data_IF_514862831629
#
_entry.id   IF_514862831629
#
_cell.length_a   1.000
_cell.length_b   1.000
_cell.length_c   1.000
_cell.angle_alpha   90.00
_cell.angle_beta   90.00
_cell.angle_gamma   90.00
#
_symmetry.space_group_name_H-M   'P 1'
#
loop_
_entity.id
_entity.type
_entity.pdbx_description
1 polymer ?
#
# COMPACT_ATOMS: atom_id res chain seq x y z
N UNK A 1 -3.33 13.72 31.29
CA UNK A 1 -2.48 12.98 30.52
C UNK A 1 -2.66 12.97 29.39
N UNK A 2 -1.92 13.20 27.90
CA UNK A 2 -2.02 12.84 26.54
C UNK A 2 -2.74 11.43 26.51
N UNK A 3 -3.81 11.36 25.34
CA UNK A 3 -4.49 9.69 25.17
C UNK A 3 -3.48 9.11 23.91
N UNK A 4 -3.14 7.92 23.70
CA UNK A 4 -2.51 7.22 23.08
C UNK A 4 -3.54 6.91 21.61
N UNK A 5 -3.13 6.76 20.72
CA UNK A 5 -3.61 5.80 19.23
C UNK A 5 -2.84 5.35 18.75
N UNK A 6 -3.14 4.02 18.68
CA UNK A 6 -2.22 3.01 18.00
C UNK A 6 -2.91 2.78 16.27
N UNK A 7 -1.95 2.94 15.95
CA UNK A 7 -2.34 2.95 14.20
C UNK A 7 -0.96 1.77 13.55
N UNK A 8 -1.70 0.43 13.14
CA UNK A 8 -1.54 -0.61 12.28
C UNK A 8 -0.35 -0.51 11.41
N UNK A 9 0.71 -0.72 11.70
CA UNK A 9 1.71 -0.86 10.04
C UNK A 9 1.47 -1.76 9.23
N UNK A 10 0.13 -1.36 8.57
CA UNK A 10 0.12 -2.76 7.92
C UNK A 10 -1.17 -2.07 7.09
N UNK A 11 -1.58 -2.76 5.55
CA UNK A 11 -2.09 -2.42 4.64
C UNK A 11 -2.44 -0.78 4.22
N UNK A 12 -3.79 0.07 4.65
CA UNK A 12 -3.47 1.44 4.26
C UNK A 12 -2.81 2.28 4.87
N UNK A 13 -2.01 1.68 5.95
CA UNK A 13 -0.47 2.43 6.55
C UNK A 13 0.38 2.95 5.73
N UNK A 14 0.57 2.01 4.83
CA UNK A 14 1.81 2.47 3.63
C UNK A 14 1.12 3.72 2.99
N UNK A 15 -0.24 4.16 2.53
CA UNK A 15 -0.97 5.15 1.95
C UNK A 15 -0.99 6.28 2.52
N UNK A 16 -1.69 6.28 3.65
CA UNK A 16 -2.72 7.12 4.91
C UNK A 16 -1.56 7.32 6.17
N UNK A 17 -0.70 6.99 6.45
CA UNK A 17 -0.26 7.67 7.42
C UNK A 17 0.25 8.86 7.82
N UNK A 18 0.88 9.51 7.06
CA UNK A 18 1.03 11.16 7.32
C UNK A 18 -0.60 12.18 7.61
N UNK A 19 -1.05 11.63 6.83
CA UNK A 19 -2.40 12.21 7.04
C UNK A 19 -2.89 11.94 8.71
N UNK A 20 -3.07 10.22 8.81
CA UNK A 20 -3.58 9.78 9.97
C UNK A 20 -2.86 10.55 11.24
N UNK A 21 -1.37 10.20 11.12
CA UNK A 21 -0.45 11.27 12.57
C UNK A 21 -0.90 12.56 12.82
N UNK A 22 -0.55 12.88 11.51
CA UNK A 22 -0.87 14.70 11.11
C UNK A 22 -2.26 15.10 12.05
N UNK A 23 -3.24 14.19 12.12
CA UNK A 23 -4.59 14.56 12.14
C UNK A 23 -4.56 13.97 13.65
N UNK A 24 -4.56 12.76 14.26
CA UNK A 24 -4.08 12.49 15.65
C UNK A 24 -3.37 13.68 16.92
N UNK A 25 -2.39 13.91 16.00
CA UNK A 25 -1.60 15.04 17.00
C UNK A 25 -1.78 15.98 17.15
N UNK A 26 -2.25 16.43 15.79
CA UNK A 26 -3.51 18.03 15.52
C UNK A 26 -4.78 18.07 16.61
N UNK A 27 -5.03 16.58 16.88
CA UNK A 27 -6.24 16.76 18.21
C UNK A 27 -5.83 16.24 19.44
N UNK A 28 -4.49 16.18 19.45
CA UNK A 28 -3.89 16.58 20.74
C UNK A 28 -3.52 15.29 21.56
N UNK A 29 -3.54 13.76 20.91
CA UNK A 29 -3.12 12.39 20.77
C UNK A 29 -1.81 12.52 20.76
N UNK A 30 -1.19 11.75 21.39
CA UNK A 30 0.05 11.10 21.30
C UNK A 30 0.25 9.45 19.82
N UNK A 31 0.28 9.37 18.54
CA UNK A 31 0.28 8.21 17.90
C UNK A 31 1.55 7.56 18.43
N UNK A 32 0.94 6.22 18.31
CA UNK A 32 1.58 4.65 18.59
C UNK A 32 1.59 3.92 17.38
N UNK A 33 2.62 3.49 16.79
CA UNK A 33 2.45 2.15 16.07
C UNK A 33 2.93 1.28 15.83
N UNK A 34 2.30 -0.18 15.53
CA UNK A 34 2.93 -1.37 15.61
C UNK A 34 4.35 -1.34 15.27
N UNK A 35 5.15 -2.41 16.04
CA UNK A 35 6.78 -2.96 15.55
C UNK A 35 6.82 -2.96 13.88
N UNK A 36 7.81 -3.10 13.20
CA UNK A 36 8.21 -3.57 11.68
C UNK A 36 7.50 -5.05 12.03
N UNK A 37 6.57 -5.36 10.74
CA UNK A 37 6.58 -6.91 10.66
C UNK A 37 8.00 -7.15 10.75
N UNK A 38 7.77 -9.20 11.75
CA UNK A 38 8.50 -9.91 11.88
C UNK A 38 8.04 -11.05 11.87
N UNK A 39 8.59 -12.04 12.11
CA UNK A 39 7.57 -13.78 12.25
C UNK A 39 6.86 -13.35 13.41
N UNK A 40 7.35 -13.12 14.82
CA UNK A 40 6.14 -12.87 15.85
C UNK A 40 5.02 -12.10 15.44
N UNK A 41 4.71 -11.21 14.30
CA UNK A 41 3.55 -10.46 14.14
C UNK A 41 3.08 -11.17 12.98
N UNK A 42 3.50 -12.04 12.27
CA UNK A 42 3.01 -12.83 11.00
C UNK A 42 2.60 -13.83 12.19
N UNK A 43 3.52 -15.13 12.33
CA UNK A 43 2.77 -16.14 13.55
C UNK A 43 1.52 -15.70 13.84
N UNK A 44 1.33 -14.95 15.13
CA UNK A 44 0.38 -14.27 16.05
C UNK A 44 -0.85 -13.87 15.31
N UNK A 45 -0.81 -13.38 13.74
CA UNK A 45 -1.33 -13.04 12.58
C UNK A 45 -2.34 -14.07 11.94
N UNK A 46 -1.33 -14.76 11.42
CA UNK A 46 -1.98 -16.12 11.16
C UNK A 46 -2.53 -16.94 12.07
N UNK A 47 -1.89 -17.69 13.44
CA UNK A 47 -2.59 -18.01 14.29
C UNK A 47 -4.01 -17.24 15.08
N UNK A 48 -4.31 -16.09 14.90
CA UNK A 48 -5.50 -15.63 15.35
C UNK A 48 -6.48 -14.70 13.90
N UNK A 49 -6.28 -15.18 12.77
CA UNK A 49 -7.05 -14.80 11.53
C UNK A 49 -8.02 -16.17 11.07
N UNK A 50 -8.51 -15.66 10.10
CA UNK A 50 -9.33 -17.05 9.40
C UNK A 50 -8.63 -17.77 8.44
N UNK A 51 -8.52 -19.27 8.18
CA UNK A 51 -7.42 -19.44 6.89
C UNK A 51 -7.75 -18.43 5.55
N UNK A 52 -8.76 -18.32 5.31
CA UNK A 52 -9.37 -17.84 3.99
C UNK A 52 -8.57 -16.06 3.44
N UNK A 53 -8.51 -15.73 4.84
CA UNK A 53 -7.73 -13.94 4.95
C UNK A 53 -6.58 -13.92 4.27
N UNK A 54 -6.35 -13.44 3.24
CA UNK A 54 -4.95 -12.47 2.73
C UNK A 54 -4.08 -12.66 3.57
N UNK A 55 -2.54 -12.51 3.32
CA UNK A 55 -1.58 -12.86 3.48
C UNK A 55 -1.24 -11.10 4.48
N UNK A 56 -1.53 -10.38 3.59
CA UNK A 56 -1.72 -8.69 4.37
C UNK A 56 -2.81 -8.44 5.76
N UNK A 57 -3.95 -8.90 5.38
CA UNK A 57 -5.02 -9.46 6.22
C UNK A 57 -4.56 -9.78 7.82
N UNK A 58 -4.23 -10.88 7.34
CA UNK A 58 -3.39 -11.29 8.31
C UNK A 58 -2.04 -11.05 9.47
N UNK A 59 -1.42 -10.60 8.54
CA UNK A 59 -0.62 -9.80 8.66
C UNK A 59 -0.96 -8.29 9.95
N UNK A 60 -2.14 -7.61 9.24
CA UNK A 60 -2.87 -6.31 9.59
C UNK A 60 -3.20 -6.91 11.28
N UNK A 61 -4.05 -8.42 11.47
CA UNK A 61 -4.29 -8.85 12.68
C UNK A 61 -3.35 -9.51 13.49
N UNK A 62 -1.82 -9.51 13.50
CA UNK A 62 -0.84 -9.40 14.02
C UNK A 62 -0.17 -7.84 14.70
N UNK A 63 -0.28 -6.77 13.91
CA UNK A 63 -0.02 -6.12 14.00
C UNK A 63 -0.86 -4.54 15.12
N UNK A 64 -2.30 -5.47 14.72
CA UNK A 64 -3.23 -5.21 15.60
C UNK A 64 -3.06 -5.79 17.29
N UNK A 65 -2.50 -7.14 17.38
CA UNK A 65 -2.20 -8.08 18.34
C UNK A 65 -1.32 -7.19 18.98
N UNK A 66 -0.05 -6.55 18.38
CA UNK A 66 1.31 -5.67 18.79
C UNK A 66 1.21 -4.46 19.48
N UNK A 67 -0.06 -3.99 18.99
CA UNK A 67 -0.87 -2.29 19.90
C UNK A 67 -1.43 -3.08 21.04
N UNK A 68 -2.34 -4.11 21.16
CA UNK A 68 -2.94 -4.70 22.36
C UNK A 68 -1.70 -4.85 23.38
N UNK A 69 -0.67 -5.43 23.66
CA UNK A 69 0.18 -5.31 24.28
C UNK A 69 1.02 -4.14 24.40
N UNK A 70 1.06 -3.17 23.94
CA UNK A 70 1.57 -1.92 23.61
C UNK A 70 0.66 -1.23 24.84
N UNK A 71 -0.49 -1.55 25.07
CA UNK A 71 -1.23 -0.31 26.09
C UNK A 71 -1.34 0.69 25.74
N UNK A 72 -2.27 0.93 24.55
CA UNK A 72 -2.63 2.19 24.10
C UNK A 72 -3.85 2.31 24.15
N UNK A 73 -4.38 3.49 24.37
CA UNK A 73 -5.88 4.01 24.97
C UNK A 73 -7.15 3.51 23.54
N UNK A 74 -6.62 3.93 22.83
CA UNK A 74 -7.09 3.35 21.17
C UNK A 74 -6.93 2.88 20.24
N UNK A 75 -7.23 2.10 19.31
CA UNK A 75 -6.53 1.66 18.29
C UNK A 75 -7.39 2.15 17.09
N UNK A 76 -6.63 2.75 16.22
CA UNK A 76 -7.45 3.32 15.11
C UNK A 76 -7.72 2.62 13.80
N UNK A 77 -8.96 2.18 13.37
CA UNK A 77 -9.31 0.72 12.36
C UNK A 77 -10.10 1.72 11.64
N UNK A 78 -10.13 2.83 10.63
CA UNK A 78 -11.02 3.08 9.88
C UNK A 78 -11.86 2.38 9.24
N UNK A 79 -13.15 2.20 8.65
CA UNK A 79 -13.60 1.61 7.39
C UNK A 79 -13.62 2.14 6.32
N UNK A 80 -12.85 2.23 5.34
CA UNK A 80 -12.65 2.57 4.36
C UNK A 80 -13.54 2.17 3.31
N UNK A 81 -14.42 2.62 3.09
CA UNK A 81 -15.57 2.38 1.66
C UNK A 81 -14.80 2.71 0.77
N UNK A 82 -14.05 4.08 0.38
CA UNK A 82 -13.96 4.65 -0.85
C UNK A 82 -12.82 6.07 -0.36
N UNK A 83 -11.61 5.46 -1.03
CA UNK A 83 -11.00 6.94 -1.13
C UNK A 83 -11.02 7.95 -2.93
N UNK A 84 -11.20 7.16 -3.58
CA UNK A 84 -12.16 8.46 -4.97
C UNK A 84 -13.62 7.82 -5.57
N UNK A 85 -13.69 8.57 -6.17
CA UNK A 85 -15.60 9.38 -6.42
C UNK A 85 -15.58 8.05 -7.31
N UNK A 86 -16.50 7.16 -7.28
CA UNK A 86 -17.56 6.22 -8.18
C UNK A 86 -16.56 4.75 -7.57
N UNK A 87 -15.49 4.90 -6.85
CA UNK A 87 -14.72 3.58 -6.45
C UNK A 87 -15.22 2.98 -5.28
N UNK A 88 -14.87 1.48 -4.98
CA UNK A 88 -14.99 0.83 -3.68
C UNK A 88 -13.24 0.42 -3.24
N UNK A 89 -12.66 0.07 -2.42
CA UNK A 89 -12.00 -0.13 -1.86
C UNK A 89 -12.34 -2.10 -1.56
N UNK A 90 -11.48 -2.94 -1.82
CA UNK A 90 -11.55 -4.33 -1.61
C UNK A 90 -12.84 -4.69 0.18
N UNK A 91 -13.44 -5.67 -0.13
CA UNK A 91 -14.36 -5.92 0.97
C UNK A 91 -13.60 -6.22 2.74
N UNK A 92 -12.41 -6.75 2.47
CA UNK A 92 -12.05 -6.67 3.69
C UNK A 92 -11.95 -5.07 4.23
N UNK A 93 -11.16 -4.10 3.77
CA UNK A 93 -11.47 -3.02 4.10
C UNK A 93 -12.90 -2.17 4.49
N UNK A 94 -13.93 -2.67 3.66
CA UNK A 94 -15.20 -2.57 4.17
C UNK A 94 -15.39 -2.59 5.68
N UNK A 95 -14.78 -3.90 5.81
CA UNK A 95 -15.24 -4.64 7.03
C UNK A 95 -14.12 -5.09 8.05
N UNK A 96 -13.18 -4.08 8.05
CA UNK A 96 -12.18 -4.36 8.68
C UNK A 96 -12.08 -4.49 10.26
N UNK A 97 -12.81 -2.73 10.54
CA UNK A 97 -13.31 -3.14 12.07
C UNK A 97 -13.34 -4.71 13.12
N UNK A 98 -15.03 -4.53 12.15
CA UNK A 98 -15.57 -5.69 12.73
C UNK A 98 -15.42 -6.91 12.82
N UNK A 99 -14.20 -7.25 11.45
CA UNK A 99 -13.77 -8.39 11.62
C UNK A 99 -12.29 -8.55 12.68
N UNK A 100 -11.54 -7.62 12.81
CA UNK A 100 -10.61 -7.85 13.61
C UNK A 100 -11.57 -7.63 15.40
N UNK A 101 -12.49 -6.74 15.73
CA UNK A 101 -13.49 -7.19 16.84
C UNK A 101 -13.83 -8.41 17.16
N UNK A 102 -14.05 -9.00 15.57
CA UNK A 102 -14.74 -10.43 15.99
C UNK A 102 -13.38 -11.41 16.26
N UNK A 103 -12.22 -11.57 15.88
CA UNK A 103 -11.04 -11.89 16.03
C UNK A 103 -10.78 -12.07 17.28
N UNK A 104 -10.35 -10.77 17.96
CA UNK A 104 -9.30 -10.63 18.86
C UNK A 104 -10.47 -9.83 19.97
N UNK A 105 -9.83 -10.88 21.18
CA UNK A 105 -10.66 -10.21 22.45
C UNK A 105 -10.21 -9.31 23.32
N UNK A 106 -10.87 -8.10 24.20
CA UNK A 106 -10.10 -7.60 25.15
C UNK A 106 -9.36 -6.49 24.38
N UNK A 107 -9.62 -5.93 23.24
CA UNK A 107 -8.97 -5.22 22.63
C UNK A 107 -9.29 -3.88 23.49
N UNK A 108 -8.23 -2.63 23.55
CA UNK A 108 -8.71 -1.24 23.51
C UNK A 108 -9.70 -0.80 22.81
N UNK A 109 -10.19 0.48 22.64
CA UNK A 109 -11.56 1.23 22.50
C UNK A 109 -11.03 1.29 20.78
N UNK A 110 -11.51 0.63 20.08
CA UNK A 110 -11.42 0.82 18.34
C UNK A 110 -12.31 2.23 18.21
N UNK A 111 -11.58 3.07 17.39
CA UNK A 111 -12.44 4.11 16.30
C UNK A 111 -12.31 3.87 14.86
N UNK A 112 -13.41 3.42 14.94
CA UNK A 112 -13.86 2.91 13.37
C UNK A 112 -14.44 3.72 12.38
N UNK A 113 -14.27 4.66 12.37
CA UNK A 113 -15.69 6.00 11.51
C UNK A 113 -15.54 5.50 9.72
N UNK A 114 -16.21 5.91 9.33
CA UNK A 114 -16.37 5.90 8.23
C UNK A 114 -15.63 6.68 6.89
N UNK A 115 -14.75 6.43 6.36
CA UNK A 115 -13.84 7.02 5.32
C UNK A 115 -14.49 6.73 3.96
N UNK A 116 -15.30 7.33 3.57
CA UNK A 116 -15.96 7.66 1.99
C UNK A 116 -16.26 8.80 0.99
N UNK A 117 -15.34 8.45 0.06
CA UNK A 117 -15.30 9.85 -0.96
C UNK A 117 -16.39 9.56 -2.30
N UNK A 118 -16.99 8.27 -2.10
CA UNK A 118 -17.48 7.38 -3.63
C UNK A 118 -18.21 8.14 -4.14
N UNK A 119 -19.41 9.49 -3.09
CA UNK A 119 -19.97 9.98 -4.02
C UNK A 119 -19.51 12.01 -3.81
N UNK A 120 -18.43 11.91 -3.90
CA UNK A 120 -17.33 13.59 -3.70
C UNK A 120 -18.07 13.42 -2.13
N UNK A 121 -18.38 12.90 -1.39
CA UNK A 121 -18.84 13.36 -0.07
C UNK A 121 -18.14 13.98 0.75
N UNK A 122 -17.40 15.08 0.75
CA UNK A 122 -16.02 15.49 1.75
C UNK A 122 -16.52 15.91 2.95
N UNK A 123 -17.61 16.79 2.93
CA UNK A 123 -18.56 17.08 4.13
C UNK A 123 -18.54 15.69 4.98
N UNK A 124 -19.26 14.42 4.61
CA UNK A 124 -18.88 12.94 5.07
C UNK A 124 -18.09 12.97 6.05
N UNK A 125 -17.09 12.35 5.49
CA UNK A 125 -15.28 12.08 6.13
C UNK A 125 -15.12 13.11 6.97
N UNK A 126 -15.20 14.54 6.77
CA UNK A 126 -15.20 15.52 7.29
C UNK A 126 -15.75 15.69 8.65
N UNK A 127 -17.42 15.42 8.84
CA UNK A 127 -17.90 14.86 9.88
C UNK A 127 -17.44 13.83 10.47
N UNK A 128 -16.92 12.89 10.09
CA UNK A 128 -16.45 11.79 10.87
C UNK A 128 -14.96 12.01 11.19
N UNK A 129 -14.56 12.63 10.98
CA UNK A 129 -13.24 13.42 11.50
C UNK A 129 -13.36 14.44 12.54
N UNK A 130 -14.08 15.12 12.69
CA UNK A 130 -15.13 16.35 13.82
C UNK A 130 -15.42 14.51 14.71
N UNK A 131 -16.34 13.94 14.40
CA UNK A 131 -16.76 12.80 15.59
C UNK A 131 -15.49 12.50 16.42
N UNK A 132 -14.43 11.89 15.47
CA UNK A 132 -12.71 11.64 16.61
C UNK A 132 -12.44 12.94 17.24
N UNK A 133 -12.73 14.16 16.39
CA UNK A 133 -12.18 15.58 17.38
C UNK A 133 -12.65 15.90 18.76
N UNK A 134 -13.94 15.47 18.63
CA UNK A 134 -14.90 15.75 19.83
C UNK A 134 -14.47 14.23 21.06
N UNK A 135 -14.10 13.22 20.70
CA UNK A 135 -13.60 12.35 21.87
C UNK A 135 -11.86 12.45 22.58
N UNK A 136 -11.47 13.58 21.65
CA UNK A 136 -10.56 14.43 22.66
C UNK A 136 -10.67 15.53 22.68
N UNK A 137 -12.14 15.88 22.79
CA UNK A 137 -12.48 17.56 23.52
C UNK A 137 -12.09 18.56 22.48
N UNK A 138 -11.89 18.24 21.30
CA UNK A 138 -11.72 19.40 20.51
C UNK A 138 -13.46 19.96 19.68
N UNK A 139 -13.29 21.23 19.61
CA UNK A 139 -14.34 21.67 18.64
C UNK A 139 -14.61 21.43 17.42
N UNK A 140 -15.77 22.02 16.85
CA UNK A 140 -15.74 22.02 15.32
C UNK A 140 -14.37 22.47 14.80
N UNK A 141 -14.36 23.54 14.77
CA UNK A 141 -13.30 24.16 14.35
C UNK A 141 -11.65 23.50 14.23
N UNK A 142 -11.29 23.10 15.41
CA UNK A 142 -10.27 23.14 15.96
C UNK A 142 -9.86 21.15 15.49
N UNK A 143 -11.04 20.72 15.17
CA UNK A 143 -11.29 19.51 14.18
C UNK A 143 -10.88 19.56 13.02
N UNK A 144 -11.63 20.14 12.31
CA UNK A 144 -11.36 20.70 11.23
C UNK A 144 -9.93 21.19 10.70
N UNK A 145 -9.63 22.32 11.31
CA UNK A 145 -8.39 22.52 11.45
C UNK A 145 -7.37 21.62 11.16
N UNK A 146 -7.26 20.46 12.20
CA UNK A 146 -6.36 19.52 12.47
C UNK A 146 -6.98 18.19 10.89
N UNK A 147 -7.89 17.96 10.56
CA UNK A 147 -7.93 17.32 8.97
C UNK A 147 -7.33 18.28 8.06
N UNK A 148 -7.85 19.25 7.64
CA UNK A 148 -7.41 20.25 6.81
C UNK A 148 -5.58 20.57 6.54
N UNK A 149 -4.92 20.51 8.51
CA UNK A 149 -3.88 20.14 8.20
C UNK A 149 -3.20 18.90 7.30
N UNK A 150 -3.87 17.90 7.79
CA UNK A 150 -3.82 15.86 7.67
C UNK A 150 -3.78 16.09 5.76
N UNK A 151 -4.72 16.85 5.35
CA UNK A 151 -4.72 16.38 4.33
C UNK A 151 -3.88 17.42 3.58
N UNK A 152 -3.38 18.26 3.50
CA UNK A 152 -2.03 19.03 3.07
C UNK A 152 -0.72 18.34 3.33
N UNK A 153 -0.38 17.38 4.42
CA UNK A 153 0.27 16.36 4.48
C UNK A 153 0.65 15.33 3.91
N UNK A 154 -0.88 14.96 3.12
CA UNK A 154 -1.09 13.70 2.76
C UNK A 154 -0.95 13.77 1.31
N UNK A 155 -1.30 15.47 0.65
CA UNK A 155 -1.04 15.88 -0.75
C UNK A 155 0.44 16.23 -0.44
N UNK A 156 1.13 16.17 0.21
CA UNK A 156 2.92 16.92 0.43
C UNK A 156 3.40 15.10 0.02
N UNK A 157 3.08 14.12 0.75
CA UNK A 157 3.61 12.97 0.90
C UNK A 157 3.34 12.26 -0.53
N UNK A 158 2.15 12.62 -1.49
CA UNK A 158 1.68 11.94 -2.70
C UNK A 158 2.85 12.68 -3.47
N UNK A 159 2.90 13.95 -3.38
CA UNK A 159 3.90 14.29 -4.52
C UNK A 159 5.18 13.95 -4.32
N UNK A 160 5.96 13.62 -3.59
CA UNK A 160 6.87 12.83 -2.74
C UNK A 160 6.87 11.49 -3.70
N UNK A 161 5.95 10.64 -4.01
CA UNK A 161 5.55 9.92 -4.42
C UNK A 161 5.85 9.90 -6.35
N UNK A 162 4.97 11.16 -6.75
CA UNK A 162 5.24 11.11 -7.89
C UNK A 162 6.91 12.17 -8.89
N UNK A 163 7.98 12.83 -7.27
CA UNK A 163 9.11 12.88 -7.83
C UNK A 163 10.00 11.12 -7.90
N UNK A 164 9.20 9.87 -7.86
CA UNK A 164 10.16 8.63 -8.04
C UNK A 164 10.15 8.07 -6.87
N UNK A 165 10.13 8.71 -5.53
CA UNK A 165 10.28 8.33 -4.40
C UNK A 165 9.20 7.15 -4.42
N UNK A 166 9.42 6.08 -3.56
CA UNK A 166 8.57 4.72 -2.74
C UNK A 166 8.14 5.14 -1.94
N UNK A 167 7.07 4.60 -1.48
CA UNK A 167 6.13 5.18 -0.16
C UNK A 167 7.11 4.84 1.12
N UNK A 168 8.15 3.81 1.64
CA UNK A 168 9.38 3.85 2.43
C UNK A 168 10.47 5.30 2.37
N UNK A 169 10.82 5.53 1.48
CA UNK A 169 11.50 6.73 0.98
C UNK A 169 10.76 8.40 1.37
N UNK A 170 9.69 8.05 0.64
CA UNK A 170 8.62 9.21 1.00
C UNK A 170 8.48 9.73 2.20
N UNK A 171 7.61 8.71 3.16
CA UNK A 171 7.82 8.44 4.14
C UNK A 171 8.72 8.79 5.16
N UNK A 172 9.98 8.44 5.26
CA UNK A 172 11.21 9.04 5.45
C UNK A 172 11.57 10.71 5.12
N UNK A 173 11.48 10.50 4.02
CA UNK A 173 11.44 12.22 3.59
C UNK A 173 10.21 12.75 4.56
N UNK A 174 9.05 12.23 4.58
CA UNK A 174 7.84 13.39 4.80
C UNK A 174 7.90 13.31 6.62
N UNK A 175 8.58 12.18 7.08
CA UNK A 175 9.26 12.70 8.60
C UNK A 175 10.51 13.59 8.77
N UNK A 176 10.89 13.99 7.74
CA UNK A 176 12.18 15.08 7.92
C UNK A 176 13.67 14.36 7.82
N UNK A 177 13.56 13.43 7.32
CA UNK A 177 14.54 12.35 7.28
C UNK A 177 15.48 12.68 5.89
N UNK A 178 16.71 12.87 5.72
CA UNK A 178 17.45 13.31 4.40
C UNK A 178 18.02 11.94 4.13
N UNK A 179 17.48 11.66 2.37
CA UNK A 179 17.54 10.49 1.65
C UNK A 179 19.00 10.54 1.02
N UNK A 180 19.97 9.70 1.60
CA UNK A 180 21.80 9.78 1.00
C UNK A 180 20.71 9.20 -0.38
N UNK A 181 21.27 9.96 -1.55
CA UNK A 181 20.46 9.44 -2.89
C UNK A 181 21.86 8.90 -3.01
N UNK A 182 21.95 7.42 -3.34
CA UNK A 182 23.33 6.82 -4.04
C UNK A 182 23.46 7.14 -5.54
N UNK A 183 24.46 7.40 -5.90
CA UNK A 183 24.68 7.35 -7.45
C UNK A 183 24.82 6.41 -8.05
N UNK A 184 23.74 5.29 -8.34
CA UNK A 184 23.92 4.31 -8.73
C UNK A 184 23.41 3.90 -10.34
N UNK A 185 23.97 3.75 -11.02
CA UNK A 185 24.19 3.76 -12.16
C UNK A 185 23.40 2.61 -13.07
N UNK A 186 22.05 2.99 -12.64
CA UNK A 186 20.99 1.44 -13.06
C UNK A 186 21.00 1.38 -14.40
N UNK A 187 21.58 -0.11 -15.17
CA UNK A 187 21.11 -0.71 -16.55
C UNK A 187 19.98 -1.08 -16.78
N UNK A 188 19.39 -1.18 -15.82
CA UNK A 188 17.78 -1.80 -16.04
C UNK A 188 16.72 -0.92 -15.73
N UNK A 189 15.36 -0.49 -15.87
CA UNK A 189 14.31 -0.26 -15.93
C UNK A 189 13.19 -0.98 -15.66
N UNK A 190 13.05 -1.46 -14.34
CA UNK A 190 11.68 -2.17 -13.72
C UNK A 190 10.74 -2.05 -13.44
N UNK A 191 9.22 -1.81 -13.64
CA UNK A 191 7.96 -1.53 -12.86
C UNK A 191 7.97 -2.39 -11.99
N UNK A 192 7.42 -2.28 -10.60
CA UNK A 192 6.94 -3.16 -9.80
C UNK A 192 5.33 -2.92 -9.39
N UNK A 193 4.65 -3.63 -10.01
CA UNK A 193 3.17 -3.46 -9.62
C UNK A 193 2.40 -4.28 -8.76
N UNK A 194 1.82 -3.46 -7.68
CA UNK A 194 1.36 -4.34 -6.66
C UNK A 194 0.64 -3.34 -5.77
N UNK A 195 -0.72 -4.04 -5.14
CA UNK A 195 -0.77 -3.21 -3.77
C UNK A 195 0.32 -2.75 -2.95
N UNK A 196 0.15 -1.37 -2.50
CA UNK A 196 1.91 -0.61 -1.74
C UNK A 196 2.19 -1.68 -0.79
N UNK A 197 1.16 -2.29 0.38
CA UNK A 197 1.44 -2.99 1.21
C UNK A 197 1.98 -4.47 1.25
N UNK A 198 1.97 -4.63 -0.06
CA UNK A 198 3.04 -5.91 -0.65
C UNK A 198 3.99 -5.57 -1.11
N UNK A 199 4.72 -4.61 -0.88
CA UNK A 199 6.05 -4.18 -1.45
C UNK A 199 6.46 -3.22 -0.76
N UNK A 200 5.64 -2.99 0.54
CA UNK A 200 6.57 -1.75 1.40
C UNK A 200 6.64 -2.36 2.63
N UNK A 201 5.99 -3.62 2.96
CA UNK A 201 6.20 -4.38 3.81
C UNK A 201 7.48 -5.37 3.72
N UNK A 202 8.48 -4.73 3.86
CA UNK A 202 9.64 -5.26 4.12
C UNK A 202 10.15 -6.84 4.37
N UNK A 203 9.00 -7.16 5.58
CA UNK A 203 9.59 -8.26 5.91
C UNK A 203 8.48 -9.92 4.91
N UNK A 204 7.15 -8.91 4.46
CA UNK A 204 6.29 -9.33 3.69
C UNK A 204 6.58 -9.72 2.39
N UNK A 205 7.14 -9.07 1.63
CA UNK A 205 7.73 -8.41 0.56
C UNK A 205 9.06 -9.35 0.15
N UNK A 206 10.03 -9.44 1.25
CA UNK A 206 11.20 -9.83 1.43
C UNK A 206 12.13 -8.32 1.03
N UNK A 207 11.81 -7.51 1.21
CA UNK A 207 12.72 -6.48 0.31
C UNK A 207 12.79 -6.39 -1.17
N UNK A 208 11.85 -6.79 -1.99
CA UNK A 208 11.92 -6.94 -3.53
C UNK A 208 12.65 -5.58 -4.30
N UNK A 209 12.18 -4.75 -3.73
CA UNK A 209 12.51 -3.37 -4.39
C UNK A 209 14.14 -3.47 -4.31
N UNK A 210 14.59 -3.48 -2.51
CA UNK A 210 15.95 -3.24 -2.44
C UNK A 210 16.99 -4.09 -3.08
N UNK A 211 16.73 -5.50 -2.98
CA UNK A 211 17.09 -6.28 -4.05
C UNK A 211 17.20 -6.31 -5.27
N UNK A 212 16.01 -5.58 -6.21
CA UNK A 212 16.15 -4.86 -7.71
C UNK A 212 17.47 -3.90 -7.79
N UNK A 213 17.23 -3.06 -6.75
CA UNK A 213 18.12 -1.51 -6.83
C UNK A 213 19.56 -2.64 -6.81
N UNK A 214 19.73 -3.04 -6.01
CA UNK A 214 21.18 -3.88 -5.74
C UNK A 214 21.90 -4.70 -6.74
N UNK A 215 20.81 -5.21 -7.48
CA UNK A 215 20.71 -6.02 -9.05
C UNK A 215 21.26 -4.71 -10.29
N UNK A 216 21.38 -3.42 -9.85
CA UNK A 216 21.51 -2.50 -10.93
C UNK A 216 20.20 -2.03 -11.48
N UNK A 217 18.92 -2.37 -11.49
CA UNK A 217 18.11 -1.75 -11.61
C UNK A 217 16.86 -0.82 -10.89
N UNK A 218 16.73 0.36 -11.81
CA UNK A 218 16.34 1.56 -11.08
C UNK A 218 14.29 0.67 -11.31
N UNK A 219 13.52 0.86 -9.77
CA UNK A 219 12.77 0.42 -9.73
C UNK A 219 11.91 2.14 -10.11
N UNK A 220 10.46 1.22 -10.81
CA UNK A 220 9.16 2.17 -10.33
C UNK A 220 8.10 1.34 -9.96
N UNK A 221 7.24 2.11 -9.10
CA UNK A 221 6.12 1.64 -9.04
C UNK A 221 4.61 2.45 -9.50
N UNK A 222 3.89 2.07 -9.31
CA UNK A 222 2.55 2.63 -9.73
C UNK A 222 2.47 3.80 -8.65
N UNK A 223 2.64 3.96 -7.94
CA UNK A 223 2.68 5.53 -6.83
C UNK A 223 3.33 6.50 -7.78
N UNK A 224 4.38 6.45 -8.47
CA UNK A 224 5.31 7.49 -8.99
C UNK A 224 4.34 7.49 -10.08
N UNK A 225 3.15 6.93 -10.80
CA UNK A 225 2.47 7.27 -11.62
C UNK A 225 1.32 8.42 -11.78
N UNK A 226 1.17 9.65 -12.48
CA UNK A 226 0.43 10.62 -12.77
C UNK A 226 -0.65 10.01 -12.69
N UNK A 227 -1.57 10.67 -12.42
CA UNK A 227 -2.94 9.71 -12.66
C UNK A 227 -3.89 9.53 -13.80
N UNK A 228 -3.69 10.81 -14.94
CA UNK A 228 -4.08 11.05 -16.34
C UNK A 228 -3.12 9.64 -16.76
N UNK A 229 -2.07 9.32 -16.26
CA UNK A 229 -1.27 7.93 -16.88
C UNK A 229 -2.08 6.32 -16.63
N UNK A 230 -2.53 6.67 -15.52
CA UNK A 230 -3.31 5.31 -15.10
C UNK A 230 -4.44 5.19 -15.65
N UNK A 231 -5.31 6.52 -15.47
CA UNK A 231 -6.61 6.60 -16.47
C UNK A 231 -6.45 6.27 -17.90
N UNK A 232 -4.77 7.05 -18.69
CA UNK A 232 -4.70 6.08 -20.15
C UNK A 232 -4.15 5.05 -20.30
N UNK A 233 -3.86 4.17 -19.34
CA UNK A 233 -3.91 2.68 -19.49
C UNK A 233 -5.02 1.96 -19.53
N UNK A 234 -6.11 2.39 -18.32
CA UNK A 234 -7.16 1.43 -18.11
C UNK A 234 -8.02 1.40 -19.83
N UNK A 235 -8.03 2.47 -20.00
CA UNK A 235 -8.84 3.20 -21.51
C UNK A 235 -8.98 2.11 -22.57
N UNK A 236 -7.53 0.69 -22.33
CA UNK A 236 -7.61 -0.12 -23.46
C UNK A 236 -8.58 -0.76 -22.59
N UNK A 237 -9.23 -1.29 -21.53
CA UNK A 237 -10.46 -2.05 -21.26
C UNK A 237 -11.63 -1.71 -21.89
N UNK A 238 -12.43 -2.94 -21.98
CA UNK A 238 -13.84 -2.36 -22.15
C UNK A 238 -14.43 -1.92 -20.82
N UNK A 239 -13.83 -2.51 -20.53
CA UNK A 239 -14.99 -2.01 -18.88
C UNK A 239 -14.24 -1.53 -17.84
N UNK A 240 -14.20 -0.82 -17.08
CA UNK A 240 -13.37 -0.03 -15.75
C UNK A 240 -13.58 -0.93 -14.17
N UNK A 241 -12.55 -1.11 -13.96
CA UNK A 241 -12.96 -1.85 -12.85
C UNK A 241 -13.39 -1.34 -11.54
N UNK A 242 -14.03 -2.19 -10.82
CA UNK A 242 -15.25 -1.60 -9.67
C UNK A 242 -14.02 -1.12 -8.88
N UNK A 243 -12.85 -1.69 -7.97
CA UNK A 243 -12.43 -1.30 -7.11
C UNK A 243 -10.61 -0.77 -7.56
N UNK A 244 -10.37 0.18 -6.61
CA UNK A 244 -9.73 1.38 -6.48
C UNK A 244 -8.28 0.88 -7.19
N UNK A 245 -7.48 0.25 -6.13
CA UNK A 245 -6.29 -0.29 -6.46
C UNK A 245 -6.12 -1.42 -7.42
N UNK A 246 -7.28 -2.05 -7.61
CA UNK A 246 -7.23 -2.87 -8.82
C UNK A 246 -7.09 -2.48 -10.33
N UNK A 247 -8.20 -0.95 -10.07
CA UNK A 247 -8.13 -0.37 -11.65
C UNK A 247 -6.78 0.38 -11.61
N UNK A 248 -5.70 0.58 -10.61
CA UNK A 248 -4.67 1.55 -10.35
C UNK A 248 -3.51 0.46 -10.92
N UNK A 249 -3.52 -0.79 -10.35
CA UNK A 249 -2.56 -1.53 -10.88
C UNK A 249 -2.15 -2.08 -12.21
N UNK A 250 -4.02 -2.51 -13.08
CA UNK A 250 -4.17 -2.71 -14.39
C UNK A 250 -3.84 -1.31 -14.78
N UNK A 251 -4.29 -0.09 -14.32
CA UNK A 251 -3.94 1.14 -15.50
C UNK A 251 -2.05 1.66 -15.74
N UNK A 252 -1.56 1.05 -14.76
CA UNK A 252 -0.17 1.00 -14.50
C UNK A 252 0.56 0.02 -15.17
N UNK A 253 0.07 -1.19 -14.78
CA UNK A 253 0.71 -1.98 -16.40
C UNK A 253 0.53 -1.90 -17.62
N UNK A 254 -0.65 -1.85 -17.60
CA UNK A 254 -0.95 -1.12 -19.05
C UNK A 254 -0.46 -0.02 -19.55
N UNK A 255 -0.20 0.68 -18.76
CA UNK A 255 0.80 2.04 -19.22
C UNK A 255 1.80 1.66 -19.67
N UNK A 256 2.62 0.77 -18.56
CA UNK A 256 3.99 0.37 -19.07
C UNK A 256 4.28 -0.40 -20.66
N UNK A 257 3.39 -1.21 -20.36
CA UNK A 257 3.13 -1.84 -21.86
C UNK A 257 3.43 -1.46 -23.06
N UNK A 258 2.39 0.11 -23.01
CA UNK A 258 2.36 0.67 -24.01
C UNK A 258 3.31 1.43 -24.32
N UNK A 259 4.12 2.60 -23.18
CA UNK A 259 4.93 3.13 -23.42
C UNK A 259 6.26 2.51 -23.61
N UNK A 260 6.22 1.46 -23.40
CA UNK A 260 7.71 0.50 -23.61
C UNK A 260 8.88 1.61 -23.04
N UNK A 261 8.76 2.30 -21.70
CA UNK A 261 9.93 3.12 -20.96
C UNK A 261 10.48 1.84 -19.87
N UNK A 262 10.07 1.15 -19.91
CA UNK A 262 10.63 0.18 -18.81
C UNK A 262 11.34 -0.79 -19.81
N UNK A 263 12.42 -1.67 -18.76
CA UNK A 263 12.79 -3.07 -19.43
C UNK A 263 12.16 -4.69 -19.39
N UNK A 264 11.41 -4.37 -17.77
CA UNK A 264 9.98 -5.41 -17.73
C UNK A 264 9.34 -4.70 -16.82
N UNK A 265 8.30 -5.76 -16.10
CA UNK A 265 7.32 -5.54 -15.33
C UNK A 265 7.17 -7.14 -14.45
N UNK A 266 7.30 -6.62 -13.24
CA UNK A 266 7.09 -7.10 -12.10
C UNK A 266 5.75 -7.38 -11.39
N UNK A 267 4.97 -7.80 -11.61
CA UNK A 267 3.65 -7.73 -10.49
C UNK A 267 3.68 -8.44 -9.43
N UNK A 268 3.75 -7.86 -8.41
CA UNK A 268 3.88 -8.85 -7.02
C UNK A 268 2.38 -8.94 -6.34
N UNK A 269 1.86 -9.90 -5.88
CA UNK A 269 0.64 -10.31 -5.44
C UNK A 269 0.55 -11.06 -4.24
N UNK A 270 -0.22 -10.59 -3.02
CA UNK A 270 -0.48 -11.75 -2.12
C UNK A 270 -1.15 -12.92 -1.86
N UNK A 271 -0.83 -14.04 -1.99
CA UNK A 271 -1.94 -15.05 -1.54
C UNK A 271 -3.51 -14.92 -0.96
N UNK A 272 -4.60 -15.39 -1.36
CA UNK A 272 -5.39 -15.00 -0.82
C UNK A 272 -6.63 -13.94 -1.44
N UNK A 273 -5.74 -12.90 -2.25
CA UNK A 273 -5.65 -11.68 -2.50
C UNK A 273 -7.12 -11.97 -3.92
N UNK A 274 -8.76 -11.92 -3.40
CA UNK A 274 -9.39 -11.69 -4.77
C UNK A 274 -9.77 -11.12 -5.43
N UNK A 275 -9.79 -9.65 -5.16
CA UNK A 275 -9.47 -8.66 -6.74
C UNK A 275 -8.54 -8.62 -7.62
N UNK A 276 -7.59 -9.17 -6.83
CA UNK A 276 -6.07 -8.96 -7.38
C UNK A 276 -5.82 -9.72 -8.14
N UNK A 277 -6.66 -11.11 -7.61
CA UNK A 277 -6.48 -12.63 -8.99
C UNK A 277 -6.89 -12.60 -10.19
N UNK A 278 -8.39 -11.57 -10.10
CA UNK A 278 -9.07 -10.96 -11.65
C UNK A 278 -7.85 -10.17 -12.55
N UNK A 279 -6.88 -9.23 -11.70
CA UNK A 279 -6.25 -8.13 -12.20
C UNK A 279 -5.08 -8.66 -12.50
N UNK A 280 -4.23 -9.80 -11.86
CA UNK A 280 -2.92 -10.96 -12.39
C UNK A 280 -3.38 -11.37 -13.38
N UNK A 281 -4.84 -12.01 -14.05
CA UNK A 281 -4.75 -13.15 -14.70
C UNK A 281 -5.12 -12.03 -16.10
N UNK A 282 -5.68 -10.87 -16.24
CA UNK A 282 -5.64 -10.18 -17.49
C UNK A 282 -4.51 -9.34 -17.39
N UNK A 283 -3.68 -9.03 -17.03
CA UNK A 283 -2.23 -8.79 -16.80
C UNK A 283 -1.35 -9.99 -17.91
N UNK A 284 -1.49 -10.84 -17.20
CA UNK A 284 -0.74 -12.21 -17.91
C UNK A 284 -0.92 -12.33 -19.15
N UNK A 285 -2.24 -12.50 -19.44
CA UNK A 285 -3.11 -13.01 -21.12
C UNK A 285 -2.50 -11.55 -21.65
N UNK A 286 -2.94 -10.08 -21.34
CA UNK A 286 -2.56 -8.91 -22.15
C UNK A 286 -0.39 -9.33 -22.38
N UNK A 287 0.06 -9.66 -21.71
CA UNK A 287 1.06 -9.20 -21.71
C UNK A 287 2.07 -10.59 -22.57
N UNK A 288 1.37 -11.92 -22.53
CA UNK A 288 1.22 -12.93 -22.86
C UNK A 288 0.94 -12.58 -24.35
N UNK A 289 0.61 -11.98 -24.80
CA UNK A 289 -0.19 -11.61 -26.41
C UNK A 289 0.61 -10.72 -26.88
N UNK A 290 0.80 -9.85 -26.40
CA UNK A 290 1.75 -8.37 -26.83
C UNK A 290 2.73 -8.78 -26.56
N UNK A 291 3.38 -9.63 -26.19
CA UNK A 291 5.60 -10.32 -25.92
C UNK A 291 6.22 -8.92 -26.45
N UNK A 292 5.58 -7.70 -25.91
CA UNK A 292 6.92 -6.17 -26.72
C UNK A 292 7.78 -6.35 -24.92
N UNK A 293 6.79 -6.50 -23.94
CA UNK A 293 7.77 -6.25 -22.41
C UNK A 293 8.03 -7.55 -22.20
N UNK A 294 8.81 -8.04 -21.35
CA UNK A 294 8.76 -9.06 -20.35
C UNK A 294 8.07 -8.94 -18.96
N UNK A 295 7.42 -10.07 -18.44
CA UNK A 295 5.90 -9.77 -17.12
C UNK A 295 6.55 -10.93 -16.64
N UNK A 296 6.51 -10.69 -15.62
CA UNK A 296 6.84 -11.84 -14.27
C UNK A 296 5.28 -11.63 -12.97
N UNK A 297 4.72 -12.38 -12.62
CA UNK A 297 3.84 -12.60 -11.79
C UNK A 297 4.62 -13.17 -10.47
N UNK A 298 4.88 -12.59 -9.14
CA UNK A 298 5.22 -12.83 -7.96
C UNK A 298 4.26 -12.89 -7.03
N UNK A 299 3.61 -14.14 -7.06
CA UNK A 299 2.66 -14.89 -5.44
C UNK A 299 3.33 -14.70 -4.39
N UNK A 300 3.13 -13.74 -3.21
CA UNK A 300 3.33 -14.09 -1.96
C UNK A 300 2.43 -14.64 -0.96
N UNK A 301 2.94 -15.25 0.02
CA UNK A 301 2.11 -16.26 1.25
C UNK A 301 2.72 -16.41 2.60
N UNK A 302 2.53 -16.98 3.57
CA UNK A 302 3.12 -17.61 4.98
C UNK A 302 4.39 -18.00 5.08
N UNK A 303 4.32 -18.70 3.80
CA UNK A 303 5.33 -19.88 3.60
C UNK A 303 6.45 -19.41 2.82
N UNK A 304 6.24 -18.38 1.83
CA UNK A 304 7.13 -17.85 1.22
C UNK A 304 8.58 -18.15 1.26
N UNK A 305 9.49 -18.83 0.90
CA UNK A 305 10.89 -18.64 1.15
C UNK A 305 11.80 -17.72 0.34
N UNK A 306 13.21 -16.90 0.96
CA UNK A 306 13.55 -15.21 0.33
C UNK A 306 14.50 -16.28 -0.82
N UNK A 307 14.66 -17.12 -0.50
CA UNK A 307 15.81 -17.61 -2.00
C UNK A 307 14.71 -17.96 -2.98
N UNK A 308 13.82 -18.43 -2.88
CA UNK A 308 13.09 -18.72 -4.37
C UNK A 308 12.70 -17.33 -4.72
N UNK A 309 12.17 -16.27 -3.97
CA UNK A 309 11.57 -15.37 -4.80
C UNK A 309 13.17 -14.33 -4.91
N UNK A 310 14.72 -14.60 -4.51
CA UNK A 310 15.46 -14.01 -4.97
C UNK A 310 16.25 -14.59 -6.08
N UNK A 311 16.33 -15.88 -6.63
CA UNK A 311 16.47 -16.87 -7.41
C UNK A 311 15.66 -15.79 -9.16
N UNK A 312 14.04 -16.11 -8.73
CA UNK A 312 13.28 -15.33 -9.67
C UNK A 312 13.55 -14.44 -10.21
N UNK A 313 13.80 -13.45 -8.97
CA UNK A 313 15.01 -11.81 -9.37
C UNK A 313 16.13 -11.55 -10.46
N UNK A 314 16.93 -12.65 -9.74
CA UNK A 314 17.93 -12.81 -10.73
C UNK A 314 17.68 -13.29 -11.89
N UNK A 315 17.05 -14.37 -11.97
CA UNK A 315 16.58 -14.79 -13.52
C UNK A 315 16.22 -13.89 -14.45
N UNK A 316 15.24 -13.17 -13.93
CA UNK A 316 13.98 -12.15 -15.13
C UNK A 316 15.36 -10.90 -15.07
N UNK A 317 16.26 -10.47 -14.32
CA UNK A 317 17.34 -9.58 -14.46
C UNK A 317 17.93 -10.18 -15.70
N UNK A 318 18.72 -10.87 -15.53
CA UNK A 318 19.50 -11.76 -16.37
C UNK A 318 18.71 -11.96 -18.11
N UNK A 319 17.64 -12.00 -17.72
CA UNK A 319 16.68 -12.23 -19.08
C UNK A 319 16.51 -11.03 -20.32
N UNK A 320 16.44 -9.90 -18.89
CA UNK A 320 16.35 -8.49 -19.31
C UNK A 320 17.87 -8.05 -20.04
N UNK A 321 18.84 -8.13 -19.80
CA UNK A 321 20.05 -7.68 -19.62
C UNK A 321 20.38 -8.59 -21.39
N UNK A 322 20.21 -9.67 -21.17
CA UNK A 322 20.02 -10.57 -22.54
C UNK A 322 19.19 -9.59 -23.63
N UNK A 323 18.23 -10.00 -23.50
CA UNK A 323 17.59 -9.14 -24.83
C UNK A 323 18.01 -7.59 -25.18
N UNK A 324 18.22 -6.83 -23.70
CA UNK A 324 18.65 -5.29 -24.37
C UNK A 324 20.07 -5.57 -24.97
N UNK A 325 21.03 -6.71 -25.01
CA UNK A 325 22.15 -7.03 -25.52
C UNK A 325 21.96 -7.27 -27.00
N UNK A 326 21.14 -7.96 -27.30
CA UNK A 326 20.50 -8.42 -28.48
C UNK A 326 19.79 -7.46 -29.51
N UNK A 327 19.16 -6.85 -28.69
CA UNK A 327 18.50 -5.37 -29.53
C UNK A 327 19.95 -4.06 -29.88
N UNK A 328 20.83 -3.99 -29.47
CA UNK A 328 21.96 -3.16 -29.22
C UNK A 328 23.08 -3.93 -30.73
N UNK A 329 22.73 -5.04 -30.89
CA UNK A 329 23.41 -5.72 -31.81
C UNK A 329 23.18 -5.58 -33.42
#
# INVERSE_FOLDING_TARGET
MSKTVGIPKGLLYYDFYPMWKTFFEGVGSKVVVSQDTNKKILDEGVKNCVEDACLPVKTYVGHVINLKEKNVDYIFIPRVVSVERKKYLCSKFLGLPDFIKSLIGDLPPIIDIEINYYKNNDKFTQNEFIKIGRMFGKTKDQSLKAYFKATHQQKKFESLLKEGLTNLEALKVWEGKNLVKEESNYDLKIAVIAHPYDIMDEYISMGIIEKLKNMGAQVYTMEMLERDLILEGVSMLSKEMFWNYERDILGAGLYFLKQKNVDGVIMVSAFGCGPNSMTEELLERIYKREKEVPFMLITIDEHSGEAGIMTRLEAFTDLLRFNKKAVMV
#
